data_IF_804361042141
#
_entry.id   IF_804361042141
#
_cell.length_a   1.000
_cell.length_b   1.000
_cell.length_c   1.000
_cell.angle_alpha   90.00
_cell.angle_beta   90.00
_cell.angle_gamma   90.00
#
_symmetry.space_group_name_H-M   'P 1'
#
loop_
_entity.id
_entity.type
_entity.pdbx_description
1 polymer ?
#
# COMPACT_ATOMS: atom_id res chain seq x y z
N UNK A 1 4.23 37.39 -13.31
CA UNK A 1 3.60 36.08 -14.46
C UNK A 1 4.51 34.84 -14.06
N UNK A 2 5.67 34.76 -14.79
CA UNK A 2 6.24 33.76 -14.89
C UNK A 2 6.53 32.87 -13.62
N UNK A 3 7.01 33.88 -12.07
CA UNK A 3 7.81 33.17 -11.26
C UNK A 3 6.34 32.45 -10.47
N UNK A 4 5.30 32.92 -10.18
CA UNK A 4 4.18 32.14 -10.27
C UNK A 4 3.78 31.37 -10.67
N UNK A 5 3.82 30.99 -11.66
CA UNK A 5 3.83 29.83 -12.87
C UNK A 5 4.82 28.87 -12.30
N UNK A 6 6.10 29.17 -11.81
CA UNK A 6 7.19 28.57 -11.44
C UNK A 6 7.09 27.63 -9.67
N UNK A 7 6.61 28.27 -9.53
CA UNK A 7 5.92 28.45 -8.25
C UNK A 7 4.91 26.90 -8.30
N UNK A 8 3.70 27.48 -8.91
CA UNK A 8 2.96 26.45 -9.28
C UNK A 8 3.36 25.13 -9.78
N UNK A 9 4.35 25.02 -10.94
CA UNK A 9 4.84 23.68 -11.37
C UNK A 9 5.85 23.21 -10.31
N UNK A 10 6.58 23.89 -9.53
CA UNK A 10 7.29 23.13 -8.55
C UNK A 10 6.54 22.65 -7.28
N UNK A 11 5.29 22.72 -7.00
CA UNK A 11 4.04 22.40 -5.57
C UNK A 11 3.73 21.09 -6.31
N UNK A 12 3.47 21.49 -7.31
CA UNK A 12 2.48 20.39 -8.50
C UNK A 12 3.44 19.01 -8.84
N UNK A 13 4.78 19.71 -8.87
CA UNK A 13 5.73 18.52 -8.95
C UNK A 13 6.01 17.81 -7.41
N UNK A 14 6.62 18.43 -6.69
CA UNK A 14 6.31 18.00 -5.48
C UNK A 14 5.23 17.07 -5.11
N UNK A 15 4.01 17.51 -5.38
CA UNK A 15 3.20 16.58 -4.97
C UNK A 15 2.44 15.48 -5.61
N UNK A 16 2.81 15.37 -6.56
CA UNK A 16 3.08 14.37 -7.65
C UNK A 16 4.38 13.48 -7.17
N UNK A 17 5.58 13.35 -6.58
CA UNK A 17 6.19 13.12 -6.32
C UNK A 17 6.08 12.43 -4.99
N UNK A 18 5.18 13.37 -3.88
CA UNK A 18 4.81 12.61 -2.96
C UNK A 18 3.37 11.94 -2.78
N UNK A 19 2.21 11.57 -4.28
CA UNK A 19 1.55 10.93 -4.37
C UNK A 19 2.21 9.38 -4.65
N UNK A 20 3.04 9.69 -5.78
CA UNK A 20 3.73 8.32 -6.14
C UNK A 20 4.56 7.62 -5.09
N UNK A 21 5.25 8.54 -4.31
CA UNK A 21 5.61 7.64 -2.93
C UNK A 21 4.88 6.94 -1.75
N UNK A 22 3.20 7.20 -2.24
CA UNK A 22 2.37 7.09 -1.30
C UNK A 22 1.91 7.49 -0.42
N UNK A 23 1.89 8.77 -0.58
CA UNK A 23 1.77 10.07 0.61
C UNK A 23 -0.35 10.16 0.34
N UNK A 24 -0.74 9.98 1.13
CA UNK A 24 -1.91 9.59 1.85
C UNK A 24 -2.81 11.14 2.04
N UNK A 25 -1.99 11.99 2.66
CA UNK A 25 -2.48 13.69 2.47
C UNK A 25 -1.29 14.31 2.15
N UNK A 26 -1.05 14.87 0.28
CA UNK A 26 0.15 15.32 -0.34
C UNK A 26 -0.05 16.66 0.43
N UNK A 27 -1.32 17.33 0.65
CA UNK A 27 -1.22 19.01 1.08
C UNK A 27 -0.67 19.06 2.57
N UNK A 28 -0.86 18.14 3.22
CA UNK A 28 -0.07 17.66 4.82
C UNK A 28 1.52 17.60 4.80
N UNK A 29 1.98 17.06 3.88
CA UNK A 29 3.28 16.90 3.65
C UNK A 29 3.91 17.99 2.78
N UNK A 30 3.21 18.61 1.74
CA UNK A 30 3.60 19.71 1.01
C UNK A 30 3.94 21.17 2.26
N UNK A 31 2.98 21.00 3.47
CA UNK A 31 3.05 21.96 4.30
C UNK A 31 4.69 21.73 5.55
N UNK A 32 4.80 20.56 5.36
CA UNK A 32 5.94 20.17 6.04
C UNK A 32 7.38 20.57 5.62
N UNK A 33 7.48 20.77 3.69
CA UNK A 33 8.48 20.15 3.19
C UNK A 33 8.92 22.13 2.46
N UNK A 34 10.47 22.21 2.69
CA UNK A 34 10.73 23.81 2.77
C UNK A 34 10.92 23.88 1.03
N UNK A 35 9.79 24.30 -0.05
CA UNK A 35 9.85 24.49 -1.19
C UNK A 35 11.06 25.47 -1.57
N UNK A 36 11.63 26.57 -0.65
CA UNK A 36 13.03 26.90 -0.82
C UNK A 36 13.93 26.10 -1.16
N UNK A 37 14.29 24.99 -0.72
CA UNK A 37 15.67 24.28 -0.48
C UNK A 37 15.66 23.25 -1.61
N UNK A 38 14.15 23.04 -2.62
CA UNK A 38 13.79 22.00 -3.47
C UNK A 38 14.33 22.91 -4.94
N UNK A 39 14.89 21.98 -5.87
CA UNK A 39 15.62 22.55 -6.94
C UNK A 39 14.75 21.26 -8.44
N UNK A 40 13.62 22.28 -9.02
CA UNK A 40 13.38 21.57 -10.19
C UNK A 40 14.44 21.30 -11.19
N UNK A 41 14.60 19.77 -11.63
CA UNK A 41 15.64 19.94 -12.69
C UNK A 41 14.61 19.95 -14.13
N UNK A 42 15.57 20.02 -15.18
CA UNK A 42 14.81 20.00 -16.70
C UNK A 42 14.18 18.84 -17.25
N UNK A 43 14.60 17.70 -16.56
CA UNK A 43 14.42 16.08 -17.24
C UNK A 43 13.21 15.97 -15.70
N UNK A 44 12.01 17.22 -15.42
CA UNK A 44 11.01 17.14 -14.54
C UNK A 44 11.41 16.16 -13.16
N UNK A 45 13.09 15.79 -12.77
CA UNK A 45 12.80 15.08 -11.24
C UNK A 45 13.25 16.36 -10.50
N UNK A 46 13.38 15.92 -9.29
CA UNK A 46 13.10 17.02 -7.80
C UNK A 46 14.41 16.24 -7.18
N UNK A 47 15.12 17.31 -6.69
CA UNK A 47 16.26 17.31 -6.03
C UNK A 47 15.77 18.15 -4.42
N UNK A 48 16.40 17.38 -3.06
CA UNK A 48 16.23 17.80 -2.35
C UNK A 48 15.07 17.29 -1.19
N UNK A 49 14.46 16.72 -1.61
CA UNK A 49 13.35 15.88 -1.17
C UNK A 49 13.09 14.79 -0.99
N UNK A 50 13.64 14.56 0.91
CA UNK A 50 13.70 13.29 1.79
C UNK A 50 12.25 12.50 1.76
N UNK A 51 11.90 11.68 0.80
CA UNK A 51 10.99 10.85 1.38
C UNK A 51 10.95 9.63 2.64
N UNK A 52 12.28 9.63 2.68
CA UNK A 52 12.65 8.56 3.64
C UNK A 52 12.28 9.43 5.10
N UNK A 53 13.22 10.10 4.78
CA UNK A 53 12.84 11.17 6.31
C UNK A 53 11.41 11.36 6.40
N UNK A 54 10.64 11.82 5.50
CA UNK A 54 9.32 11.96 6.04
C UNK A 54 8.50 11.00 6.11
N UNK A 55 8.66 9.39 5.71
CA UNK A 55 7.96 8.52 6.15
C UNK A 55 8.34 7.81 8.11
N UNK A 56 9.26 8.36 7.77
CA UNK A 56 10.06 8.20 9.56
C UNK A 56 9.37 9.40 10.73
N UNK A 57 9.67 10.36 10.01
CA UNK A 57 8.94 11.31 11.12
C UNK A 57 7.27 11.57 11.29
N UNK A 58 6.62 11.15 10.11
CA UNK A 58 5.14 11.55 10.01
C UNK A 58 4.52 10.60 8.98
N UNK A 59 4.80 9.05 9.63
CA UNK A 59 4.78 7.72 8.99
C UNK A 59 3.01 7.37 8.71
N UNK A 60 2.21 8.32 9.68
CA UNK A 60 0.45 8.13 9.63
C UNK A 60 0.05 9.06 8.08
N UNK A 61 0.49 9.76 7.29
CA UNK A 61 0.86 10.53 6.22
C UNK A 61 0.83 9.75 5.06
N UNK A 62 1.97 8.43 5.07
CA UNK A 62 1.55 7.66 4.28
C UNK A 62 0.67 6.48 3.79
N UNK A 63 0.55 5.79 2.86
CA UNK A 63 0.10 4.81 2.64
C UNK A 63 1.28 3.51 3.66
N UNK A 64 0.41 2.63 4.40
CA UNK A 64 0.85 1.34 5.06
C UNK A 64 0.73 0.43 3.86
N UNK A 65 1.86 -0.25 3.53
CA UNK A 65 2.24 -1.30 2.64
C UNK A 65 1.57 -2.63 3.27
N UNK A 66 -0.15 -2.64 2.31
CA UNK A 66 -1.04 -3.60 3.26
C UNK A 66 -0.38 -4.87 3.03
N UNK A 67 0.20 -5.46 3.59
CA UNK A 67 0.58 -6.81 3.63
C UNK A 67 -0.47 -7.95 3.60
N UNK A 68 -1.02 -8.15 2.08
CA UNK A 68 -2.45 -8.71 2.58
C UNK A 68 -2.14 -9.95 3.09
N UNK A 69 -2.59 -10.44 4.03
CA UNK A 69 -2.14 -11.78 4.68
C UNK A 69 -3.09 -12.75 4.10
N UNK A 70 -2.69 -13.11 2.70
CA UNK A 70 -3.13 -14.34 2.24
C UNK A 70 -3.22 -15.72 2.76
N UNK A 71 -4.48 -15.88 3.37
CA UNK A 71 -5.19 -16.35 4.42
C UNK A 71 -4.54 -17.98 2.98
N UNK A 72 -4.24 -18.83 3.69
CA UNK A 72 -4.67 -20.08 3.36
C UNK A 72 -5.85 -21.11 2.89
N UNK A 73 -6.86 -20.05 1.83
CA UNK A 73 -8.19 -20.37 2.04
C UNK A 73 -8.68 -21.66 1.94
N UNK A 74 -9.05 -22.35 2.18
CA UNK A 74 -9.90 -23.59 1.51
C UNK A 74 -9.85 -24.25 0.47
N UNK A 75 -9.01 -24.77 -0.49
CA UNK A 75 -9.52 -24.83 -2.17
C UNK A 75 -10.35 -26.72 -1.68
N UNK A 76 -10.89 -26.21 -1.80
CA UNK A 76 -12.18 -27.29 -1.99
C UNK A 76 -11.85 -27.96 -3.43
N UNK A 77 -11.04 -29.13 -3.66
CA UNK A 77 -10.94 -29.56 -4.94
C UNK A 77 -12.02 -30.46 -4.87
N UNK A 78 -13.31 -29.80 -5.50
CA UNK A 78 -14.02 -30.86 -6.23
C UNK A 78 -13.76 -32.09 -7.04
N UNK A 79 -12.94 -32.48 -6.67
CA UNK A 79 -13.04 -34.48 -7.27
C UNK A 79 -13.77 -34.86 -6.68
N UNK A 80 -14.95 -35.25 -7.39
CA UNK A 80 -15.85 -36.39 -6.75
C UNK A 80 -15.07 -37.31 -6.59
N UNK A 81 -15.61 -37.73 -5.34
CA UNK A 81 -14.34 -39.19 -4.70
C UNK A 81 -15.76 -39.11 -3.64
N UNK A 82 -16.72 -39.89 -4.41
CA UNK A 82 -17.69 -40.62 -3.55
C UNK A 82 -17.57 -41.51 -2.63
N UNK A 83 -16.58 -41.30 -1.88
CA UNK A 83 -15.80 -42.18 -0.77
C UNK A 83 -16.36 -41.54 0.53
N UNK A 84 -17.41 -42.35 1.26
CA UNK A 84 -17.35 -41.36 2.97
C UNK A 84 -16.03 -41.42 3.54
N UNK A 85 -15.41 -40.35 4.16
CA UNK A 85 -14.54 -39.73 4.62
C UNK A 85 -14.39 -41.12 5.78
N UNK A 86 -12.81 -41.13 6.19
CA UNK A 86 -12.57 -42.31 7.73
C UNK A 86 -13.72 -41.69 8.62
N UNK A 87 -13.56 -40.49 8.75
CA UNK A 87 -14.58 -39.82 9.63
C UNK A 87 -16.00 -40.23 9.96
N UNK A 88 -16.71 -40.15 8.82
CA UNK A 88 -18.02 -40.84 8.35
C UNK A 88 -18.03 -42.58 8.36
N UNK A 89 -16.87 -43.07 8.73
CA UNK A 89 -17.38 -44.60 8.56
C UNK A 89 -17.21 -44.98 9.86
N UNK A 90 -16.21 -44.47 10.41
CA UNK A 90 -15.67 -44.59 12.27
C UNK A 90 -17.17 -44.23 12.65
N UNK A 91 -18.07 -42.97 12.53
CA UNK A 91 -19.38 -42.61 12.99
C UNK A 91 -20.09 -43.36 12.70
N UNK A 92 -20.46 -44.27 11.76
CA UNK A 92 -21.26 -45.20 10.87
C UNK A 92 -20.75 -46.71 12.12
N UNK A 93 -19.89 -46.78 11.97
CA UNK A 93 -19.47 -48.20 13.13
C UNK A 93 -19.40 -47.80 14.43
N UNK A 94 -19.37 -46.69 14.98
CA UNK A 94 -19.75 -46.87 16.53
C UNK A 94 -21.53 -46.67 16.82
N UNK A 95 -22.35 -46.47 15.83
CA UNK A 95 -23.47 -46.44 16.25
C UNK A 95 -24.47 -47.82 15.62
N UNK A 96 -23.30 -48.08 15.11
CA UNK A 96 -23.84 -49.69 14.67
C UNK A 96 -23.83 -50.82 15.87
N UNK A 97 -22.72 -50.38 16.71
CA UNK A 97 -22.45 -51.02 17.89
C UNK A 97 -22.94 -51.36 19.14
N UNK A 98 -24.00 -50.42 19.12
CA UNK A 98 -25.12 -50.69 19.81
C UNK A 98 -26.25 -51.40 19.72
#
# INVERSE_FOLDING_TARGET
>A
MKQQYNEKLKQYVVQSALKQAGGRNTKALLALVELQDIVLNEDGTVEGLDIKKLKREVPYLFEEENKKIEGTGYYSTNKKVDKKSEAAKQFQTALMRR
#
